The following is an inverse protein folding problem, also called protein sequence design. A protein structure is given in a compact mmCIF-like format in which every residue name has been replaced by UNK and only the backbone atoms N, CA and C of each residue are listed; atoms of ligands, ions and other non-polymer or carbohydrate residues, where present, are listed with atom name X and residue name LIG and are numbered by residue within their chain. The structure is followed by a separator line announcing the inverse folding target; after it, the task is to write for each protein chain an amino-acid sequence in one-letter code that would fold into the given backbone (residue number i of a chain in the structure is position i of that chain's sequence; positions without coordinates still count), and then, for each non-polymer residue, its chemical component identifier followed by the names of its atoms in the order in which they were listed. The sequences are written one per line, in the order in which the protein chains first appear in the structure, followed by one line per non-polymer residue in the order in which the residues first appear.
data_IF_496971890117
#
_entry.id   IF_496971890117
#
_cell.length_a   1.000
_cell.length_b   1.000
_cell.length_c   1.000
_cell.angle_alpha   90.00
_cell.angle_beta   90.00
_cell.angle_gamma   90.00
#
_symmetry.space_group_name_H-M   'P 1'
#
loop_
_entity.id
_entity.type
_entity.pdbx_description
1 polymer ?
#
# COMPACT_ATOMS: atom_id res chain seq x y z
N UNK A 1 0.62 24.05 0.92
CA UNK A 1 2.07 23.76 0.48
C UNK A 1 1.47 21.87 0.65
N UNK A 2 2.10 21.44 -0.21
CA UNK A 2 1.59 19.49 0.04
C UNK A 2 2.30 19.38 0.58
N UNK A 3 1.63 18.72 2.35
CA UNK A 3 2.05 18.21 3.03
C UNK A 3 2.95 16.79 3.22
N UNK A 4 2.87 16.47 2.20
CA UNK A 4 3.43 14.63 1.54
C UNK A 4 4.89 15.31 1.61
N UNK A 5 4.67 15.93 1.05
CA UNK A 5 6.06 16.46 0.14
C UNK A 5 6.79 16.88 1.02
N UNK A 6 6.50 17.70 1.84
CA UNK A 6 6.79 18.66 3.07
C UNK A 6 7.21 17.61 4.58
N UNK A 7 6.87 16.04 4.48
CA UNK A 7 7.44 15.02 5.17
C UNK A 7 6.33 14.92 6.25
N UNK A 8 5.28 15.94 6.36
CA UNK A 8 4.21 16.01 7.52
C UNK A 8 3.23 14.85 7.47
N UNK A 9 3.49 14.37 6.33
CA UNK A 9 2.23 13.39 6.46
C UNK A 9 3.37 11.78 5.80
N UNK A 10 3.45 11.12 6.91
CA UNK A 10 3.80 9.47 6.34
C UNK A 10 2.90 8.51 5.85
N UNK A 11 3.10 8.07 4.76
CA UNK A 11 2.42 7.17 3.99
C UNK A 11 2.91 5.90 4.26
N UNK A 12 2.49 4.58 5.04
CA UNK A 12 3.26 3.31 5.87
C UNK A 12 2.66 2.53 4.22
N UNK A 13 3.72 1.93 3.94
CA UNK A 13 3.46 0.72 2.75
C UNK A 13 3.51 -0.51 4.02
N UNK A 14 2.31 -0.86 3.62
CA UNK A 14 2.04 -2.51 4.32
C UNK A 14 2.75 -3.79 4.05
N UNK A 15 2.58 -3.55 2.53
CA UNK A 15 2.70 -4.64 1.63
C UNK A 15 2.84 -4.26 -0.12
N UNK A 16 3.98 -4.63 -0.43
CA UNK A 16 3.94 -4.66 -1.92
C UNK A 16 3.99 -6.19 -2.98
N UNK A 17 2.87 -5.82 -3.82
CA UNK A 17 2.70 -7.10 -5.01
C UNK A 17 2.79 -6.74 -6.35
N UNK A 18 3.68 -8.03 -7.18
CA UNK A 18 3.54 -7.27 -8.57
C UNK A 18 2.12 -7.54 -9.19
N UNK A 19 1.81 -6.62 -10.17
CA UNK A 19 0.84 -7.08 -11.27
C UNK A 19 -0.18 -8.23 -11.32
N UNK A 20 0.76 -8.93 -11.36
CA UNK A 20 0.13 -10.71 -11.60
C UNK A 20 -0.45 -11.18 -10.00
N UNK A 21 0.28 -10.74 -9.15
CA UNK A 21 -0.20 -10.76 -7.55
C UNK A 21 -1.45 -10.43 -7.12
N UNK A 22 -2.06 -9.22 -8.15
CA UNK A 22 -3.29 -8.69 -7.54
C UNK A 22 -4.55 -8.97 -6.93
N UNK A 23 -4.98 -10.29 -7.00
CA UNK A 23 -5.82 -11.28 -6.30
C UNK A 23 -5.15 -11.46 -4.73
N UNK A 24 -4.46 -11.59 -4.61
CA UNK A 24 -3.29 -12.02 -3.24
C UNK A 24 -3.61 -10.13 -2.38
N UNK A 25 -2.86 -9.45 -3.50
CA UNK A 25 -3.52 -8.03 -2.87
C UNK A 25 -4.70 -7.96 -2.61
N UNK A 26 -5.84 -8.21 -2.97
CA UNK A 26 -6.98 -7.34 -2.85
C UNK A 26 -7.45 -8.93 -1.32
N UNK A 27 -6.97 -10.11 -1.24
CA UNK A 27 -7.16 -10.78 -0.13
C UNK A 27 -6.36 -10.41 1.51
N UNK A 28 -5.15 -9.58 1.07
CA UNK A 28 -4.77 -9.44 2.07
C UNK A 28 -5.35 -8.15 2.64
N UNK A 29 -5.64 -6.94 1.47
CA UNK A 29 -6.67 -6.00 2.02
C UNK A 29 -8.22 -6.03 2.20
N UNK A 30 -8.78 -6.91 2.28
CA UNK A 30 -10.20 -8.06 2.57
C UNK A 30 -10.27 -8.68 3.77
N UNK A 31 -8.79 -9.30 4.56
CA UNK A 31 -8.56 -9.17 5.67
C UNK A 31 -8.25 -8.68 6.82
N UNK A 32 -8.09 -6.79 6.18
CA UNK A 32 -7.12 -6.21 7.49
C UNK A 32 -6.20 -6.47 7.62
N UNK A 33 -5.16 -7.40 6.90
CA UNK A 33 -3.89 -7.51 7.57
C UNK A 33 -2.94 -6.94 7.16
N UNK A 34 -2.75 -6.09 6.11
CA UNK A 34 -1.61 -5.15 5.07
C UNK A 34 -1.39 -4.09 6.25
N UNK A 35 -1.66 -3.69 7.37
CA UNK A 35 -1.11 -2.96 8.30
C UNK A 35 -0.40 -1.46 7.64
N UNK A 36 -1.30 -1.25 6.39
CA UNK A 36 -0.45 0.54 5.71
C UNK A 36 -1.58 -0.14 4.16
N UNK A 37 -0.89 1.24 3.84
CA UNK A 37 -1.45 1.06 1.67
C UNK A 37 -0.70 -0.51 1.19
N UNK A 38 -1.27 -0.74 -0.10
CA UNK A 38 -0.89 -1.47 -0.46
C UNK A 38 -0.17 -1.18 -1.72
N UNK A 39 0.75 -1.60 -2.08
CA UNK A 39 1.72 -1.22 -3.29
C UNK A 39 2.00 -1.74 -4.47
N UNK A 40 1.39 -1.35 -5.67
CA UNK A 40 0.83 -2.38 -6.47
C UNK A 40 2.28 -2.26 -7.78
N UNK A 41 3.42 -3.06 -8.07
CA UNK A 41 4.10 -3.05 -8.97
C UNK A 41 3.87 -3.12 -10.42
N UNK A 42 4.64 -2.82 -11.43
CA UNK A 42 4.49 -3.92 -12.80
C UNK A 42 6.14 -4.43 -12.95
#
# INVERSE_FOLDING_TARGET
MDSVAAGQVQLVIGAAFSLTEIVAAHQLMESNQAGGKIAVVT
#
